data_IF_340246641381
#
_entry.id   IF_340246641381
#
_cell.length_a   1.000
_cell.length_b   1.000
_cell.length_c   1.000
_cell.angle_alpha   90.00
_cell.angle_beta   90.00
_cell.angle_gamma   90.00
#
_symmetry.space_group_name_H-M   'P 1'
#
loop_
_entity.id
_entity.type
_entity.pdbx_description
1 polymer ?
#
# COMPACT_ATOMS: atom_id res chain seq x y z
N UNK A 1 1.70 15.48 10.14
CA UNK A 1 0.88 14.63 11.12
C UNK A 1 1.58 13.73 11.96
N UNK A 2 1.00 13.66 13.52
CA UNK A 2 1.47 12.42 13.84
C UNK A 2 0.69 11.02 13.65
N UNK A 3 1.65 9.99 14.12
CA UNK A 3 1.20 8.83 13.95
C UNK A 3 1.56 7.63 14.84
N UNK A 4 1.26 6.48 14.95
CA UNK A 4 2.32 5.38 15.99
C UNK A 4 2.46 4.58 14.70
N UNK A 5 3.89 4.25 14.12
CA UNK A 5 4.13 2.89 13.29
C UNK A 5 3.72 1.90 13.91
N UNK A 6 3.52 0.86 12.99
CA UNK A 6 2.71 -0.04 12.71
C UNK A 6 3.62 -1.26 13.42
N UNK A 7 4.94 -1.31 13.28
CA UNK A 7 5.74 -2.31 13.14
C UNK A 7 6.88 -1.85 14.99
N UNK A 8 6.88 -0.47 15.15
CA UNK A 8 7.91 -0.49 16.63
C UNK A 8 6.52 0.38 17.48
N UNK A 9 5.70 0.69 16.94
CA UNK A 9 4.70 1.66 17.70
C UNK A 9 5.10 2.91 18.19
N UNK A 10 6.32 3.58 18.12
CA UNK A 10 6.80 4.83 18.43
C UNK A 10 6.12 5.81 17.75
N UNK A 11 5.63 6.77 18.20
CA UNK A 11 5.13 8.10 17.68
C UNK A 11 6.46 9.16 16.86
N UNK A 12 5.39 9.42 15.36
CA UNK A 12 6.60 10.01 14.60
C UNK A 12 5.73 10.68 14.18
N UNK A 13 6.09 12.16 13.45
CA UNK A 13 5.84 13.13 12.57
C UNK A 13 6.02 12.44 11.02
N UNK A 14 4.78 12.71 10.08
CA UNK A 14 4.80 11.88 9.00
C UNK A 14 4.06 12.80 7.98
N UNK A 15 4.03 12.86 6.37
CA UNK A 15 3.34 13.32 5.77
C UNK A 15 1.84 13.35 6.08
N UNK A 16 1.12 14.08 5.87
CA UNK A 16 -0.60 14.48 5.86
C UNK A 16 -0.85 13.38 4.36
N UNK A 17 -1.99 12.51 5.02
CA UNK A 17 -2.79 11.79 4.01
C UNK A 17 -3.86 12.58 2.92
N UNK A 18 -3.95 12.60 1.91
CA UNK A 18 -4.65 13.25 0.97
C UNK A 18 -6.36 12.72 1.46
N UNK A 19 -6.77 13.55 2.06
CA UNK A 19 -8.17 13.07 2.91
C UNK A 19 -9.29 12.66 1.55
N UNK A 20 -10.26 12.33 1.85
CA UNK A 20 -11.52 11.55 0.98
C UNK A 20 -11.88 12.56 -0.11
N UNK A 21 -12.01 12.50 -1.13
CA UNK A 21 -12.70 13.31 -1.99
C UNK A 21 -14.07 13.43 -1.91
N UNK A 22 -14.62 14.03 -0.83
CA UNK A 22 -16.67 13.56 -0.94
C UNK A 22 -17.24 13.78 -2.05
N UNK A 23 -16.61 14.65 -3.25
CA UNK A 23 -17.08 14.68 -4.49
C UNK A 23 -16.59 13.97 -5.83
N UNK A 24 -15.63 13.56 -5.63
CA UNK A 24 -14.60 12.73 -6.94
C UNK A 24 -14.93 10.71 -6.70
N UNK A 25 -14.45 10.34 -7.83
CA UNK A 25 -14.11 8.57 -7.81
C UNK A 25 -12.45 9.09 -7.50
N UNK A 26 -12.09 7.52 -7.34
CA UNK A 26 -11.01 6.88 -7.09
C UNK A 26 -9.76 7.59 -7.86
N UNK A 27 -10.20 7.89 -9.18
CA UNK A 27 -9.08 8.46 -10.44
C UNK A 27 -8.84 9.76 -9.69
N UNK A 28 -9.99 10.91 -8.82
CA UNK A 28 -9.95 11.91 -8.71
C UNK A 28 -8.73 12.01 -7.42
N UNK A 29 -9.26 11.60 -6.60
CA UNK A 29 -8.31 11.27 -5.25
C UNK A 29 -6.61 10.43 -5.95
N UNK A 30 -6.88 10.08 -6.56
CA UNK A 30 -5.17 9.49 -7.35
C UNK A 30 -4.93 10.76 -8.03
N UNK A 31 -5.29 11.39 -8.51
CA UNK A 31 -4.84 12.94 -9.70
C UNK A 31 -4.45 13.68 -7.97
N UNK A 32 -5.07 14.00 -7.08
CA UNK A 32 -5.01 14.85 -5.68
C UNK A 32 -3.38 14.41 -4.83
N UNK A 33 -2.89 13.30 -5.02
CA UNK A 33 -1.43 13.00 -5.10
C UNK A 33 -0.48 13.66 -5.87
N UNK A 34 -0.84 14.10 -7.03
CA UNK A 34 -0.19 15.10 -8.15
C UNK A 34 0.72 16.26 -6.61
N UNK A 35 1.69 16.31 -6.53
CA UNK A 35 2.48 16.96 -5.45
C UNK A 35 2.24 17.40 -4.24
N UNK A 36 2.21 16.02 -3.34
CA UNK A 36 2.42 15.48 -2.38
C UNK A 36 3.78 14.58 -2.45
N UNK A 37 3.58 13.72 -1.15
CA UNK A 37 4.87 12.84 -0.90
C UNK A 37 4.36 11.49 -1.45
N UNK A 38 3.42 11.24 -1.60
CA UNK A 38 2.79 9.92 -1.98
C UNK A 38 2.06 9.40 -3.45
N UNK A 39 2.70 8.78 -4.00
CA UNK A 39 2.66 8.42 -5.65
C UNK A 39 1.46 7.11 -5.24
N UNK A 40 0.89 6.65 -6.50
CA UNK A 40 0.21 5.58 -6.88
C UNK A 40 1.34 4.40 -7.14
N UNK A 41 0.59 3.33 -6.62
CA UNK A 41 1.31 2.28 -6.70
C UNK A 41 0.25 1.44 -7.25
N UNK A 42 0.41 0.70 -8.33
CA UNK A 42 -0.91 -0.01 -9.19
C UNK A 42 -0.37 -1.90 -9.08
N UNK A 43 0.85 -2.09 -9.15
CA UNK A 43 1.25 -3.38 -9.05
C UNK A 43 2.16 -4.10 -7.41
N UNK A 44 2.33 -4.63 -7.61
CA UNK A 44 2.72 -5.83 -6.60
C UNK A 44 3.92 -7.20 -7.05
N UNK A 45 4.57 -7.29 -6.03
CA UNK A 45 5.16 -8.61 -5.94
C UNK A 45 6.77 -8.72 -7.27
N UNK A 46 7.11 -9.43 -7.16
CA UNK A 46 8.41 -9.81 -8.09
C UNK A 46 7.53 -9.72 -10.01
N UNK A 47 6.52 -10.24 -9.97
CA UNK A 47 5.89 -10.08 -11.52
C UNK A 47 4.87 -9.05 -11.63
N UNK A 48 4.77 -8.14 -11.07
CA UNK A 48 4.16 -6.84 -11.34
C UNK A 48 2.61 -7.05 -11.31
N UNK A 49 1.93 -8.22 -10.32
CA UNK A 49 0.35 -7.77 -10.28
C UNK A 49 -0.72 -7.10 -9.77
N UNK A 50 -1.64 -7.26 -10.27
CA UNK A 50 -2.60 -5.71 -10.29
C UNK A 50 -2.21 -5.76 -8.39
N UNK A 51 -2.46 -4.43 -7.90
CA UNK A 51 -2.43 -3.63 -6.66
C UNK A 51 -3.33 -3.08 -6.20
N UNK A 52 -4.99 -4.01 -6.15
CA UNK A 52 -6.28 -3.71 -6.32
C UNK A 52 -7.30 -3.31 -7.32
N UNK A 53 -8.11 -2.54 -7.47
CA UNK A 53 -9.34 -2.51 -8.67
C UNK A 53 -9.64 -1.62 -8.64
N UNK A 54 -9.00 -0.86 -9.67
CA UNK A 54 -9.23 0.71 -9.91
C UNK A 54 -10.53 1.13 -10.44
N UNK A 55 -10.90 1.92 -10.16
CA UNK A 55 -11.00 2.53 -9.19
C UNK A 55 -11.18 2.76 -7.94
N UNK A 56 -12.02 1.51 -7.41
CA UNK A 56 -12.54 1.29 -6.57
C UNK A 56 -11.44 0.63 -5.12
N UNK A 57 -10.60 0.19 -5.79
CA UNK A 57 -9.19 -0.39 -4.24
C UNK A 57 -7.91 0.26 -4.93
N UNK A 58 -7.21 1.44 -4.31
CA UNK A 58 -6.23 2.24 -4.81
C UNK A 58 -4.69 1.91 -4.02
N UNK A 59 -3.87 1.88 -3.97
CA UNK A 59 -2.84 1.75 -3.41
C UNK A 59 -1.98 3.06 -3.15
N UNK A 60 -0.91 3.59 -2.38
CA UNK A 60 -0.21 4.62 -2.84
C UNK A 60 0.70 4.87 -1.49
N UNK A 61 2.06 4.64 -2.10
CA UNK A 61 3.44 4.75 -0.93
C UNK A 61 4.10 6.39 -0.93
N UNK A 62 4.47 6.46 0.11
CA UNK A 62 5.35 7.29 0.57
C UNK A 62 6.93 6.95 1.52
N UNK A 63 7.84 7.81 1.61
CA UNK A 63 8.95 7.72 2.32
C UNK A 63 8.41 9.13 2.98
N UNK A 64 8.83 9.18 4.28
CA UNK A 64 9.49 10.47 4.91
C UNK A 64 11.18 9.83 6.01
N UNK A 65 11.49 10.91 6.49
CA UNK A 65 12.47 10.85 7.64
C UNK A 65 12.59 11.44 8.38
N UNK A 66 12.90 11.30 10.08
CA UNK A 66 12.91 11.86 10.87
C UNK A 66 14.42 11.37 11.73
N UNK A 67 15.02 12.19 12.25
CA UNK A 67 16.09 12.20 13.27
C UNK A 67 16.71 10.35 13.82
N UNK A 68 15.83 9.51 13.61
CA UNK A 68 16.26 8.22 13.27
C UNK A 68 16.04 7.27 12.05
N UNK A 69 15.63 8.44 10.99
CA UNK A 69 16.09 7.71 9.81
C UNK A 69 14.64 7.95 9.44
N UNK A 70 14.52 6.24 8.15
CA UNK A 70 13.79 6.38 7.07
C UNK A 70 12.51 5.96 7.66
N UNK A 71 11.23 6.65 7.28
CA UNK A 71 9.78 6.03 7.09
C UNK A 71 8.93 5.49 5.96
N UNK A 72 8.49 4.11 6.28
CA UNK A 72 8.20 3.69 4.89
C UNK A 72 6.55 3.90 5.43
N UNK A 73 5.95 4.49 4.37
CA UNK A 73 4.16 4.86 4.16
C UNK A 73 3.69 4.03 3.18
N UNK A 74 2.27 3.53 3.78
CA UNK A 74 1.23 2.86 2.37
C UNK A 74 0.13 3.41 2.99
N UNK A 75 -0.90 4.00 2.01
CA UNK A 75 -2.19 4.18 2.25
C UNK A 75 -3.26 3.54 1.00
N UNK A 76 -4.36 3.33 1.33
CA UNK A 76 -5.33 2.52 0.82
C UNK A 76 -6.60 3.68 0.52
N UNK A 77 -6.98 3.88 -0.50
CA UNK A 77 -8.13 3.97 -0.71
C UNK A 77 -9.01 2.69 -1.54
N UNK A 78 -10.47 2.80 -0.50
CA UNK A 78 -11.29 1.37 -0.81
C UNK A 78 -12.98 2.35 -1.09
N UNK A 79 -13.10 2.76 -1.42
CA UNK A 79 -14.65 3.21 -2.85
C UNK A 79 -14.83 4.29 -1.25
N UNK A 80 -14.00 5.46 -1.40
CA UNK A 80 -14.02 6.73 -0.63
C UNK A 80 -13.20 6.88 0.74
N UNK A 81 -12.66 5.24 1.05
CA UNK A 81 -11.97 5.47 2.50
C UNK A 81 -10.72 5.62 2.75
N UNK A 82 -10.07 6.14 3.26
CA UNK A 82 -8.24 6.49 2.90
C UNK A 82 -7.89 6.51 4.47
N UNK A 83 -6.85 5.42 4.36
CA UNK A 83 -6.69 4.72 5.79
C UNK A 83 -4.52 5.11 5.45
N UNK A 84 -3.79 5.21 5.98
CA UNK A 84 -2.93 5.76 6.15
C UNK A 84 -1.93 4.67 7.14
N UNK A 85 -0.62 3.84 6.63
CA UNK A 85 -0.06 3.07 7.84
C UNK A 85 1.14 3.19 7.58
N UNK A 86 2.29 3.29 8.82
CA UNK A 86 3.94 3.78 8.35
C UNK A 86 4.52 3.17 9.62
N UNK A 87 5.97 2.55 8.67
CA UNK A 87 6.87 1.52 9.74
C UNK A 87 8.24 1.84 9.85
N UNK A 88 8.91 1.68 10.15
CA UNK A 88 10.35 2.39 10.87
C UNK A 88 11.31 1.37 9.16
N UNK A 89 10.56 0.06 9.08
CA UNK A 89 11.46 -0.58 8.40
C UNK A 89 10.32 -0.76 6.42
N UNK A 90 11.38 -0.40 5.29
CA UNK A 90 10.61 -1.32 4.28
C UNK A 90 10.32 -2.82 3.78
N UNK A 91 10.91 -3.30 4.79
CA UNK A 91 10.71 -4.91 4.90
C UNK A 91 9.54 -4.87 5.76
N UNK A 92 8.31 -4.40 6.59
CA UNK A 92 7.24 -4.28 7.46
C UNK A 92 6.46 -3.94 6.45
N UNK A 93 6.72 -2.47 5.56
CA UNK A 93 5.63 -1.88 5.06
C UNK A 93 5.48 -2.94 3.96
N UNK A 94 6.80 -3.58 3.48
CA UNK A 94 6.48 -4.23 2.23
C UNK A 94 5.68 -5.36 2.55
N UNK A 95 5.60 -6.18 3.79
CA UNK A 95 5.07 -7.24 4.37
C UNK A 95 3.61 -6.86 4.65
N UNK A 96 3.57 -5.81 4.75
CA UNK A 96 2.17 -5.59 4.96
C UNK A 96 1.14 -5.40 3.83
N UNK A 97 1.84 -4.59 2.47
CA UNK A 97 1.00 -4.08 1.19
C UNK A 97 1.29 -6.02 1.20
N UNK A 98 1.55 -6.71 1.34
CA UNK A 98 1.80 -8.27 0.46
C UNK A 98 0.62 -8.99 1.19
N UNK A 99 0.40 -8.45 2.55
CA UNK A 99 -0.70 -9.48 3.11
C UNK A 99 -2.21 -8.59 2.53
N UNK A 100 -2.21 -7.25 2.05
CA UNK A 100 -3.21 -6.89 1.80
C UNK A 100 -3.34 -7.42 -0.10
N UNK A 101 -2.35 -7.17 -0.35
CA UNK A 101 -2.46 -7.79 -1.83
C UNK A 101 -2.97 -9.30 -2.13
N UNK A 102 -2.39 -10.20 -1.25
CA UNK A 102 -3.28 -11.42 -1.26
C UNK A 102 -4.53 -11.66 -0.94
N UNK A 103 -4.86 -11.20 0.19
CA UNK A 103 -6.38 -11.07 0.23
C UNK A 103 -6.94 -10.18 -1.01
N UNK A 104 -6.73 -9.62 -1.24
CA UNK A 104 -7.99 -9.20 -2.57
C UNK A 104 -7.63 -10.15 -4.13
N UNK A 105 -6.35 -10.83 -4.11
CA UNK A 105 -6.13 -11.70 -4.95
C UNK A 105 -7.11 -12.71 -4.67
N UNK A 106 -7.04 -13.48 -3.40
CA UNK A 106 -7.51 -14.27 -3.02
C UNK A 106 -8.91 -14.45 -3.10
N UNK A 107 -9.72 -13.34 -2.78
CA UNK A 107 -10.70 -12.83 -2.90
C UNK A 107 -11.50 -12.83 -4.35
N UNK A 108 -10.36 -12.83 -5.09
CA UNK A 108 -11.15 -12.38 -6.68
C UNK A 108 -11.26 -10.96 -6.80
N UNK A 109 -10.57 -10.07 -5.90
CA UNK A 109 -11.25 -8.95 -6.12
C UNK A 109 -10.06 -7.82 -6.97
N UNK A 110 -8.98 -8.47 -7.30
CA UNK A 110 -7.57 -7.95 -7.75
C UNK A 110 -7.68 -8.96 -8.49
N UNK A 111 -6.12 -9.07 -10.09
CA UNK A 111 -5.99 -9.92 -10.73
C UNK A 111 -4.36 -10.59 -10.08
N UNK A 112 -4.21 -11.28 -9.80
CA UNK A 112 -3.57 -11.78 -8.77
C UNK A 112 -2.53 -12.96 -9.23
N UNK A 113 -1.81 -13.59 -8.65
CA UNK A 113 -1.04 -14.96 -9.05
C UNK A 113 -1.77 -15.97 -9.50
N UNK A 114 -1.54 -16.64 -10.59
CA UNK A 114 -2.86 -18.29 -10.51
C UNK A 114 -2.37 -19.18 -9.17
N UNK A 115 -1.41 -19.39 -8.60
CA UNK A 115 -0.79 -20.14 -7.65
C UNK A 115 -1.81 -19.72 -6.11
N UNK A 116 -2.39 -18.27 -6.10
CA UNK A 116 -3.63 -18.15 -5.25
C UNK A 116 -4.88 -18.42 -5.45
N UNK A 117 -5.57 -18.86 -6.55
CA UNK A 117 -6.81 -19.22 -6.80
C UNK A 117 -7.07 -20.50 -6.01
N UNK A 118 -8.45 -20.17 -5.27
CA UNK A 118 -9.20 -20.90 -4.32
C UNK A 118 -8.70 -21.36 -3.36
N UNK A 119 -7.18 -20.45 -2.50
CA UNK A 119 -6.62 -19.98 -1.23
C UNK A 119 -7.81 -19.31 -0.70
N UNK A 120 -7.71 -19.31 1.06
CA UNK A 120 -8.34 -18.55 2.01
C UNK A 120 -8.05 -17.62 2.10
N UNK A 121 -8.66 -16.18 1.48
CA UNK A 121 -7.81 -14.81 1.67
C UNK A 121 -7.77 -14.38 3.31
N UNK A 122 -8.40 -15.60 4.14
CA UNK A 122 -7.91 -14.95 5.74
C UNK A 122 -6.65 -15.46 6.01
N UNK A 123 -6.11 -16.76 5.28
CA UNK A 123 -5.01 -17.40 5.33
C UNK A 123 -3.96 -16.93 4.96
N UNK A 124 -3.39 -15.55 5.37
CA UNK A 124 -2.13 -15.71 4.32
C UNK A 124 -0.55 -16.54 4.11
N UNK A 125 -0.42 -16.83 3.11
CA UNK A 125 0.38 -18.06 2.49
C UNK A 125 1.49 -17.43 1.92
N UNK A 126 2.56 -16.88 2.08
CA UNK A 126 3.48 -16.42 1.16
C UNK A 126 3.89 -17.13 0.36
N UNK A 127 3.88 -16.74 -0.93
CA UNK A 127 4.36 -17.30 -2.19
C UNK A 127 5.63 -16.23 -2.64
N UNK A 128 6.32 -17.44 -3.86
CA UNK A 128 7.69 -16.67 -4.02
C UNK A 128 7.53 -15.59 -4.97
N UNK A 129 8.57 -14.75 -4.92
CA UNK A 129 8.10 -12.90 -5.11
C UNK A 129 7.02 -11.62 -4.14
N UNK A 130 6.01 -12.61 -3.60
CA UNK A 130 5.45 -11.58 -3.18
C UNK A 130 5.62 -10.75 -2.33
N UNK A 131 6.72 -10.68 -1.57
CA UNK A 131 7.20 -9.68 -0.58
C UNK A 131 7.86 -8.88 -1.78
N UNK A 132 8.06 -9.41 -2.58
CA UNK A 132 9.33 -8.47 -3.21
C UNK A 132 8.92 -8.01 -3.91
N UNK A 133 9.02 -6.42 -3.59
CA UNK A 133 8.37 -5.12 -4.51
C UNK A 133 8.72 -5.34 -5.71
N UNK A 134 8.02 -5.20 -7.20
CA UNK A 134 8.06 -5.18 -7.99
C UNK A 134 9.25 -3.51 -8.25
N UNK A 135 10.37 -3.88 -8.99
CA UNK A 135 11.73 -2.93 -8.51
C UNK A 135 11.68 -2.34 -10.16
N UNK A 136 12.17 -0.89 -10.26
CA UNK A 136 12.94 -0.37 -9.08
C UNK A 136 12.86 1.51 -8.73
N UNK A 137 11.91 1.84 -9.02
CA UNK A 137 11.91 3.42 -8.47
C UNK A 137 11.05 3.61 -7.68
N UNK A 138 10.20 2.81 -7.93
CA UNK A 138 8.82 3.35 -6.72
C UNK A 138 8.99 2.68 -5.00
N UNK A 139 9.88 2.31 -4.87
CA UNK A 139 10.28 1.93 -3.74
C UNK A 139 11.46 2.63 -2.87
N UNK A 140 11.74 4.09 -3.75
CA UNK A 140 12.63 4.75 -2.75
C UNK A 140 12.20 5.45 -1.62
#
# INVERSE_FOLDING_TARGET
MQTKTKDTKETVTVPAIVGRDVYGEGYDWMASLTGTSWNELSAWGRDGWDLGSWPYIIFAVAQAEDEQGKLFGYCTYVEGDVAARWYRTRDARSLAISKEAYWYWASGQADGPEALEGLDPQEFRPIDGLCEPFNPSWAR
#
